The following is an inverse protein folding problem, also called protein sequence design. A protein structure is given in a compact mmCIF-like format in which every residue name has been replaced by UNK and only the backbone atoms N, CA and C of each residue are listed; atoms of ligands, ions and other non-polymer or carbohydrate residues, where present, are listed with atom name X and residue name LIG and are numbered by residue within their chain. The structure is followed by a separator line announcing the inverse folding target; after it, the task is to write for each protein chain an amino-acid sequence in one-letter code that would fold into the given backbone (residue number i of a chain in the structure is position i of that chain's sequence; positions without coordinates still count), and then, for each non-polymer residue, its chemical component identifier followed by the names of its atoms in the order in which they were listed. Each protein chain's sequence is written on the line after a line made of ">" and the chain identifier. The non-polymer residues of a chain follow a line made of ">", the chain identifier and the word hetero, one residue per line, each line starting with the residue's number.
data_IF_210331999400
#
_entry.id   IF_210331999400
#
_cell.length_a   1.000
_cell.length_b   1.000
_cell.length_c   1.000
_cell.angle_alpha   90.00
_cell.angle_beta   90.00
_cell.angle_gamma   90.00
#
_symmetry.space_group_name_H-M   'P 1'
#
loop_
_entity.id
_entity.type
_entity.pdbx_description
1 polymer ?
#
# COMPACT_ATOMS: atom_id res chain seq x y z
N UNK A 1 5.76 -0.92 24.11
CA UNK A 1 4.89 -0.47 23.82
C UNK A 1 5.40 -1.14 22.53
N UNK A 2 4.93 -2.51 21.61
CA UNK A 2 5.65 -2.61 20.20
C UNK A 2 5.04 -1.79 18.84
N UNK A 3 5.74 -0.79 18.77
CA UNK A 3 5.36 -0.19 17.52
C UNK A 3 5.26 -0.87 16.24
N UNK A 4 4.39 -1.78 15.80
CA UNK A 4 4.49 -2.74 14.53
C UNK A 4 4.83 -1.74 13.60
N UNK A 5 6.12 -1.51 13.20
CA UNK A 5 7.05 -0.66 11.76
C UNK A 5 7.41 -2.39 11.21
N UNK A 6 6.04 -3.17 10.91
CA UNK A 6 6.53 -4.40 10.48
C UNK A 6 5.61 -4.90 10.06
N UNK A 7 4.64 -5.00 8.44
CA UNK A 7 4.06 -5.91 8.18
C UNK A 7 3.60 -6.83 9.09
N UNK A 8 2.45 -6.99 9.79
CA UNK A 8 1.90 -7.76 11.04
C UNK A 8 1.69 -8.78 10.26
N UNK A 9 2.53 -9.91 10.24
CA UNK A 9 2.47 -10.95 9.05
C UNK A 9 1.49 -12.36 9.14
N UNK A 10 0.39 -11.22 10.13
CA UNK A 10 -1.05 -12.22 10.48
C UNK A 10 -2.91 -11.45 10.06
N UNK A 11 -2.07 -9.99 9.53
CA UNK A 11 -2.74 -8.83 8.75
C UNK A 11 -3.07 -9.48 7.43
N UNK A 12 -3.98 -9.87 6.72
CA UNK A 12 -3.85 -9.95 5.27
C UNK A 12 -5.13 -8.58 5.14
N UNK A 13 -4.37 -8.29 3.64
CA UNK A 13 -4.97 -6.51 3.47
C UNK A 13 -6.15 -7.12 2.72
N UNK A 14 -7.05 -5.98 2.72
CA UNK A 14 -8.27 -6.15 2.04
C UNK A 14 -8.25 -5.18 0.48
N UNK A 15 -8.32 -5.15 -0.55
CA UNK A 15 -7.42 -4.55 -1.57
C UNK A 15 -8.90 -4.89 -2.80
N UNK A 16 -9.46 -3.90 -3.79
CA UNK A 16 -9.89 -4.16 -4.60
C UNK A 16 -9.51 -4.92 -5.91
N UNK A 17 -10.56 -5.71 -6.77
CA UNK A 17 -9.68 -6.07 -8.01
C UNK A 17 -8.46 -5.61 -8.77
N UNK A 18 -9.15 -4.82 -8.95
CA UNK A 18 -8.71 -3.35 -9.74
C UNK A 18 -7.33 -3.06 -9.20
N UNK A 19 -7.62 -2.76 -7.92
CA UNK A 19 -5.62 -2.07 -7.16
C UNK A 19 -5.08 -3.66 -7.39
N UNK A 20 -5.52 -4.76 -6.97
CA UNK A 20 -4.99 -5.99 -6.79
C UNK A 20 -4.09 -6.25 -8.11
N UNK A 21 -4.46 -6.61 -9.33
CA UNK A 21 -4.10 -6.43 -10.45
C UNK A 21 -2.91 -5.15 -11.03
N UNK A 22 -3.48 -3.95 -10.46
CA UNK A 22 -2.83 -2.81 -10.70
C UNK A 22 -1.05 -2.89 -9.68
N UNK A 23 -1.53 -3.10 -8.56
CA UNK A 23 -0.39 -3.85 -7.72
C UNK A 23 0.53 -4.77 -8.10
N UNK A 24 0.05 -5.68 -8.72
CA UNK A 24 0.44 -7.14 -8.79
C UNK A 24 1.77 -6.97 -10.40
N UNK A 25 1.23 -6.21 -11.54
CA UNK A 25 1.73 -5.78 -12.31
C UNK A 25 2.90 -4.72 -12.12
N UNK A 26 2.38 -3.91 -11.02
CA UNK A 26 3.49 -2.82 -10.81
C UNK A 26 4.75 -3.51 -9.92
N UNK A 27 4.80 -4.86 -9.41
CA UNK A 27 5.44 -5.14 -8.49
C UNK A 27 6.45 -6.34 -9.11
N UNK A 28 6.07 -6.56 -10.19
CA UNK A 28 6.37 -7.35 -11.38
C UNK A 28 7.35 -6.92 -12.45
N UNK A 29 6.94 -5.32 -12.22
CA UNK A 29 7.94 -4.68 -13.26
C UNK A 29 9.23 -3.67 -12.44
N UNK A 30 8.96 -4.16 -10.84
CA UNK A 30 10.08 -3.53 -10.10
C UNK A 30 10.98 -4.96 -9.58
N UNK A 31 10.51 -5.69 -9.88
CA UNK A 31 11.52 -6.98 -9.29
C UNK A 31 13.16 -7.03 -9.57
N UNK A 32 13.44 -5.99 -10.86
CA UNK A 32 14.75 -6.27 -11.27
C UNK A 32 15.87 -5.16 -10.71
N UNK A 33 14.92 -4.10 -10.13
CA UNK A 33 15.72 -2.84 -9.25
C UNK A 33 15.26 -2.70 -7.58
N UNK A 34 14.27 -3.41 -7.58
CA UNK A 34 13.78 -3.82 -5.71
C UNK A 34 13.64 -5.22 -5.54
N UNK A 35 14.19 -6.35 -6.00
CA UNK A 35 13.44 -7.62 -5.75
C UNK A 35 12.61 -7.85 -4.24
N UNK A 36 13.36 -7.29 -3.07
CA UNK A 36 12.82 -7.97 -1.85
C UNK A 36 11.62 -6.99 -1.77
N UNK A 37 11.45 -6.22 -1.89
CA UNK A 37 10.18 -5.01 -2.10
C UNK A 37 9.13 -5.37 -2.58
N UNK A 38 9.03 -5.76 -3.85
CA UNK A 38 8.81 -6.40 -4.83
C UNK A 38 8.21 -7.78 -4.26
N UNK A 39 9.07 -8.74 -3.61
CA UNK A 39 8.74 -10.47 -3.47
C UNK A 39 7.09 -9.92 -2.14
N UNK A 40 7.86 -8.89 -1.39
CA UNK A 40 7.30 -8.71 -0.16
C UNK A 40 5.73 -8.21 -0.19
N UNK A 41 5.57 -7.07 -1.31
CA UNK A 41 4.21 -7.14 -2.05
C UNK A 41 3.31 -8.07 -2.42
N UNK A 42 4.32 -8.52 -3.46
CA UNK A 42 3.15 -10.32 -4.18
C UNK A 42 3.31 -10.92 -2.88
N UNK A 43 4.04 -11.72 -2.04
CA UNK A 43 3.42 -12.42 -0.83
C UNK A 43 1.81 -11.80 -0.19
N UNK A 44 2.01 -10.85 0.04
CA UNK A 44 1.03 -10.01 0.80
C UNK A 44 -0.45 -10.00 -0.04
N UNK A 45 -0.32 -9.83 -1.45
CA UNK A 45 -1.25 -9.99 -2.48
C UNK A 45 -1.79 -10.98 -3.01
N UNK A 46 -1.09 -11.79 -3.11
CA UNK A 46 -1.13 -13.30 -2.84
C UNK A 46 -2.22 -13.97 -1.89
N UNK A 47 -2.07 -13.51 -0.85
CA UNK A 47 -2.80 -13.71 0.64
C UNK A 47 -3.95 -12.64 0.79
N UNK A 48 -4.69 -11.72 0.08
CA UNK A 48 -5.10 -10.66 0.22
C UNK A 48 -6.53 -10.95 0.08
N UNK A 49 -7.23 -10.36 0.58
CA UNK A 49 -8.98 -10.79 0.52
C UNK A 49 -9.47 -9.64 -0.25
N UNK A 50 -9.33 -10.45 -1.71
CA UNK A 50 -10.15 -9.37 -2.91
C UNK A 50 -11.66 -9.08 -2.95
N UNK A 51 -11.72 -8.10 -3.11
CA UNK A 51 -13.07 -7.68 -3.14
C UNK A 51 -13.80 -6.66 -3.95
N UNK A 52 -15.00 -6.38 -5.24
CA UNK A 52 -15.33 -5.74 -5.70
C UNK A 52 -15.07 -3.95 -4.53
N UNK A 53 -14.30 -3.05 -5.62
CA UNK A 53 -14.16 -1.10 -5.13
C UNK A 53 -15.51 -1.22 -4.47
N UNK A 54 -16.80 -1.32 -4.87
CA UNK A 54 -17.53 -0.33 -4.00
C UNK A 54 -18.06 -1.15 -3.13
N UNK A 55 -17.52 -2.86 -2.52
CA UNK A 55 -17.55 -3.23 -1.49
C UNK A 55 -16.39 -2.88 -0.14
N UNK A 56 -15.60 -1.96 -0.89
CA UNK A 56 -14.47 -1.81 -0.21
C UNK A 56 -15.08 -0.86 1.10
N UNK A 57 -14.99 -0.86 2.48
CA UNK A 57 -15.06 -0.02 3.33
C UNK A 57 -14.59 0.85 3.78
N UNK A 58 -15.36 2.35 4.25
CA UNK A 58 -14.76 3.58 4.42
C UNK A 58 -13.52 3.76 5.35
N UNK A 59 -13.42 2.70 5.97
CA UNK A 59 -12.17 2.65 6.82
C UNK A 59 -10.61 2.02 6.04
N UNK A 60 -11.23 1.54 5.62
CA UNK A 60 -9.72 0.90 4.39
C UNK A 60 -9.32 1.68 3.53
N UNK A 61 -7.48 1.87 4.11
CA UNK A 61 -7.01 2.67 2.96
C UNK A 61 -6.73 2.27 1.84
N UNK A 62 -7.34 3.19 0.87
CA UNK A 62 -7.18 2.65 -1.00
C UNK A 62 -6.17 3.56 -1.55
N UNK A 63 -5.33 3.46 -2.92
CA UNK A 63 -4.73 3.99 -3.73
C UNK A 63 -5.86 4.99 -4.01
N UNK A 64 -4.88 6.04 -3.93
CA UNK A 64 -5.34 7.95 -3.91
C UNK A 64 -6.14 8.00 -3.20
N UNK A 65 -6.27 7.50 -1.75
CA UNK A 65 -7.14 8.17 -0.46
C UNK A 65 -6.12 8.70 -0.20
N UNK A 66 -6.55 10.23 0.46
CA UNK A 66 -6.17 11.40 1.49
C UNK A 66 -6.33 10.50 2.85
N UNK A 67 -4.99 10.02 3.69
CA UNK A 67 -5.33 9.17 5.16
C UNK A 67 -3.88 10.15 5.96
N UNK A 68 -4.50 10.01 7.54
CA UNK A 68 -3.61 11.05 8.28
C UNK A 68 -2.92 9.67 9.03
N UNK A 69 -1.26 10.20 9.00
CA UNK A 69 -0.75 9.08 9.41
C UNK A 69 0.17 9.58 10.36
N UNK A 70 0.25 8.49 11.48
CA UNK A 70 1.25 9.15 12.10
C UNK A 70 2.72 8.24 12.72
N UNK A 71 3.50 9.53 12.26
CA UNK A 71 5.05 8.70 12.04
C UNK A 71 5.64 8.90 13.83
N UNK A 72 7.05 7.90 13.46
CA UNK A 72 7.59 7.50 14.81
C UNK A 72 7.65 8.80 15.80
N UNK A 73 8.24 9.76 15.15
CA UNK A 73 8.24 11.03 15.91
C UNK A 73 7.10 11.72 16.69
N UNK A 74 5.75 11.12 16.28
CA UNK A 74 4.90 11.74 16.79
C UNK A 74 4.30 12.87 15.65
N UNK A 75 4.74 13.26 15.15
CA UNK A 75 4.22 14.00 13.88
C UNK A 75 3.11 13.08 12.90
N UNK A 76 2.14 14.32 12.79
CA UNK A 76 1.02 13.89 12.22
C UNK A 76 1.21 14.42 10.48
N UNK A 77 1.24 13.21 9.85
CA UNK A 77 1.48 13.97 8.43
C UNK A 77 0.22 13.54 7.64
N UNK A 78 -0.32 14.14 6.15
CA UNK A 78 -1.73 13.61 5.95
C UNK A 78 -0.76 13.19 4.40
N UNK A 79 -0.82 11.70 3.55
CA UNK A 79 -0.34 11.00 2.42
C UNK A 79 -1.41 10.76 1.73
N UNK A 80 -1.31 10.60 0.62
CA UNK A 80 -1.91 10.31 -0.49
C UNK A 80 -1.18 8.89 -0.94
N UNK A 81 -1.44 7.49 -0.97
CA UNK A 81 -0.86 6.77 -1.83
C UNK A 81 -0.95 7.02 -3.10
N UNK A 82 0.00 6.65 -3.94
CA UNK A 82 -0.23 7.21 -5.62
C UNK A 82 0.40 5.66 -6.34
N UNK A 83 0.09 5.46 -7.31
CA UNK A 83 1.32 4.74 -8.05
C UNK A 83 2.11 5.69 -8.45
N UNK A 84 3.26 5.04 -9.19
CA UNK A 84 4.15 5.82 -10.27
C UNK A 84 4.12 6.59 -11.29
N UNK A 85 3.50 6.33 -11.47
CA UNK A 85 2.87 7.41 -13.09
C UNK A 85 2.13 8.20 -12.51
N UNK A 86 1.19 8.16 -11.35
CA UNK A 86 0.46 9.44 -10.89
C UNK A 86 1.43 10.67 -9.45
N UNK A 87 3.13 9.82 -9.44
CA UNK A 87 3.45 10.47 -7.96
C UNK A 87 3.87 11.32 -8.74
N UNK A 88 3.31 12.46 -8.61
CA UNK A 88 3.59 14.21 -8.94
C UNK A 88 5.15 14.25 -7.72
N UNK A 89 6.52 14.03 -8.08
CA UNK A 89 7.47 14.43 -7.84
C UNK A 89 7.25 15.69 -6.65
N UNK A 90 7.13 15.08 -4.88
CA UNK A 90 6.62 15.75 -4.36
C UNK A 90 8.57 16.29 -3.71
N UNK A 91 8.60 17.52 -3.77
CA UNK A 91 9.69 18.42 -3.55
C UNK A 91 9.85 18.12 -1.86
N UNK A 92 9.82 17.11 -1.48
CA UNK A 92 9.85 17.20 0.02
C UNK A 92 10.69 18.51 0.42
N UNK A 93 10.02 19.49 0.74
CA UNK A 93 11.01 20.86 1.28
C UNK A 93 10.07 21.24 2.60
#
# INVERSE_FOLDING_TARGET
>A
MQHATGLHPSAQILISDTDHDRLAGLARTVLDRAPETADELLAELDRAVITEAAAIPAGVVRMGSTVTVRGEGGDIMRITPVYPGDAKQAENR
#
